data_IF_405645291309
#
_entry.id   IF_405645291309
#
_cell.length_a   1.000
_cell.length_b   1.000
_cell.length_c   1.000
_cell.angle_alpha   90.00
_cell.angle_beta   90.00
_cell.angle_gamma   90.00
#
_symmetry.space_group_name_H-M   'P 1'
#
loop_
_entity.id
_entity.type
_entity.pdbx_description
1 polymer ?
#
# COMPACT_ATOMS: atom_id res chain seq x y z
N UNK A 1 5.50 -1.04 16.70
CA UNK A 1 4.61 -2.53 15.20
C UNK A 1 3.76 -2.74 16.07
N UNK A 2 2.49 -3.78 15.91
CA UNK A 2 1.56 -4.07 16.45
C UNK A 2 2.02 -5.12 17.16
N UNK A 3 1.63 -5.70 18.04
CA UNK A 3 1.88 -6.94 18.36
C UNK A 3 0.69 -7.92 17.82
N UNK A 4 1.20 -9.05 17.34
CA UNK A 4 0.29 -10.50 17.16
C UNK A 4 -0.60 -11.16 17.99
N UNK A 5 -1.80 -11.84 18.02
CA UNK A 5 -2.09 -12.19 19.40
C UNK A 5 -2.91 -13.41 18.94
N UNK A 6 -2.92 -14.63 18.95
CA UNK A 6 -3.93 -15.73 18.17
C UNK A 6 -5.15 -16.10 19.11
N UNK A 7 -5.62 -15.55 20.04
CA UNK A 7 -6.77 -16.14 20.89
C UNK A 7 -8.35 -14.92 20.35
N UNK A 8 -7.73 -14.21 19.71
CA UNK A 8 -8.64 -13.35 19.24
C UNK A 8 -8.76 -13.18 17.26
N UNK A 9 -8.26 -14.10 16.76
CA UNK A 9 -7.97 -14.24 15.46
C UNK A 9 -9.59 -14.36 14.75
N UNK A 10 -9.98 -13.60 13.91
CA UNK A 10 -10.81 -13.94 12.97
C UNK A 10 -10.47 -15.16 12.01
N UNK A 11 -9.39 -15.24 11.43
CA UNK A 11 -9.27 -16.23 10.70
C UNK A 11 -7.56 -16.39 11.01
N UNK A 12 -7.65 -17.62 10.85
CA UNK A 12 -6.17 -18.04 10.87
C UNK A 12 -5.54 -18.07 12.32
N UNK A 13 -4.67 -17.76 12.94
CA UNK A 13 -3.85 -17.86 14.19
C UNK A 13 -3.21 -16.66 14.68
N UNK A 14 -3.50 -15.41 14.06
CA UNK A 14 -3.09 -14.23 14.66
C UNK A 14 -3.87 -12.82 14.26
N UNK A 15 -4.43 -12.20 15.12
CA UNK A 15 -4.86 -10.63 14.51
C UNK A 15 -3.74 -10.15 15.45
N UNK A 16 -3.66 -8.61 14.56
CA UNK A 16 -3.26 -7.09 15.37
C UNK A 16 -3.60 -6.46 16.33
N UNK A 17 -2.95 -6.61 17.51
CA UNK A 17 -3.74 -6.36 18.50
C UNK A 17 -2.86 -4.88 18.66
N UNK A 18 -3.67 -4.07 18.76
CA UNK A 18 -3.62 -1.88 19.23
C UNK A 18 -4.35 -1.14 19.69
N UNK A 19 -2.94 -1.12 21.16
CA UNK A 19 -3.04 -0.32 22.01
C UNK A 19 -2.57 1.20 22.09
N UNK A 20 -2.87 2.43 22.20
CA UNK A 20 -2.47 3.84 22.91
C UNK A 20 -1.70 3.86 23.87
N UNK A 21 -2.50 3.03 25.17
CA UNK A 21 -2.29 3.38 26.32
C UNK A 21 -0.74 2.69 26.65
N UNK A 22 -0.29 2.57 28.39
CA UNK A 22 0.47 1.75 28.56
C UNK A 22 2.04 2.45 28.42
N UNK A 23 3.05 1.72 28.42
CA UNK A 23 4.31 1.65 28.73
C UNK A 23 4.95 1.59 27.41
N UNK A 24 4.75 0.74 26.13
CA UNK A 24 4.97 0.83 25.26
C UNK A 24 3.51 0.78 24.25
N UNK A 25 2.99 1.97 23.67
CA UNK A 25 2.33 2.32 22.62
C UNK A 25 2.33 1.63 21.74
N UNK A 26 1.62 1.04 21.14
CA UNK A 26 1.50 0.26 19.89
C UNK A 26 -0.29 0.79 19.14
N UNK A 27 -0.44 2.41 18.88
CA UNK A 27 -1.39 2.53 18.40
C UNK A 27 -1.55 2.23 16.78
N UNK A 28 -0.48 1.91 16.08
CA UNK A 28 -0.07 1.47 14.54
C UNK A 28 -0.25 0.26 14.62
N UNK A 29 -1.17 -0.51 13.40
CA UNK A 29 -1.63 -1.89 13.00
C UNK A 29 -0.31 -2.15 11.66
N UNK A 30 -0.65 -3.04 10.94
CA UNK A 30 -0.75 -3.32 9.03
C UNK A 30 -1.07 -1.61 8.70
N UNK A 31 0.57 -2.02 7.95
CA UNK A 31 0.55 -0.64 7.02
C UNK A 31 0.65 -0.96 5.35
N UNK A 32 0.09 -0.27 4.76
CA UNK A 32 0.50 -1.07 3.20
C UNK A 32 0.73 0.58 2.18
N UNK A 33 1.54 0.54 1.65
CA UNK A 33 1.94 2.23 0.81
C UNK A 33 1.79 1.79 -1.03
N UNK A 34 1.12 1.94 -1.49
CA UNK A 34 1.14 1.48 -3.32
C UNK A 34 1.23 2.95 -3.99
N UNK A 35 1.99 2.31 -4.80
CA UNK A 35 2.23 3.56 -5.90
C UNK A 35 0.74 3.74 -6.76
N UNK A 36 0.44 4.64 -7.11
CA UNK A 36 -1.03 5.32 -8.08
C UNK A 36 -1.27 6.14 -8.90
N UNK A 37 -1.82 5.70 -10.40
CA UNK A 37 -1.89 6.79 -11.42
C UNK A 37 -3.62 7.16 -11.21
N UNK A 38 -3.64 8.60 -11.37
CA UNK A 38 -4.54 9.32 -12.00
C UNK A 38 -5.40 8.34 -12.68
N UNK A 39 -7.09 8.15 -12.06
CA UNK A 39 -7.94 7.54 -12.30
C UNK A 39 -7.80 5.81 -11.82
N UNK A 40 -6.88 5.40 -11.30
CA UNK A 40 -6.73 4.10 -10.23
C UNK A 40 -7.85 3.96 -9.01
N UNK A 41 -8.16 3.05 -8.60
CA UNK A 41 -9.24 2.38 -7.54
C UNK A 41 -8.45 2.16 -6.61
N UNK A 42 -8.44 2.45 -5.47
CA UNK A 42 -8.20 1.43 -4.13
C UNK A 42 -8.86 1.38 -3.30
N UNK A 43 -9.21 0.24 -2.47
CA UNK A 43 -10.25 -0.17 -1.91
C UNK A 43 -9.64 -1.21 -0.45
N UNK A 44 -10.09 -0.86 0.26
CA UNK A 44 -9.25 -1.31 2.08
C UNK A 44 -10.49 -1.81 2.73
N UNK A 45 -10.27 -2.83 2.97
CA UNK A 45 -11.00 -3.53 3.84
C UNK A 45 -10.40 -4.36 5.65
N UNK A 46 -10.81 -3.59 6.62
CA UNK A 46 -9.95 -4.23 7.32
C UNK A 46 -11.30 -4.29 8.71
N UNK A 47 -11.50 -6.00 8.68
CA UNK A 47 -12.56 -6.15 9.66
C UNK A 47 -11.31 -5.81 11.25
N UNK A 48 -12.36 -5.08 12.34
CA UNK A 48 -11.88 -4.74 13.25
C UNK A 48 -12.70 -5.19 14.56
N UNK A 49 -12.34 -5.88 15.83
CA UNK A 49 -13.01 -5.88 17.19
C UNK A 49 -12.12 -5.32 18.06
N UNK A 50 -13.31 -5.22 19.18
CA UNK A 50 -12.79 -5.11 20.93
C UNK A 50 -13.11 -5.14 21.60
N UNK A 51 -12.39 -5.94 22.54
CA UNK A 51 -13.70 -6.59 24.21
C UNK A 51 -14.42 -5.96 24.67
N UNK A 52 -13.44 -4.75 25.05
CA UNK A 52 -14.16 -3.98 25.96
C UNK A 52 -14.40 -2.28 25.80
N UNK A 53 -15.44 -1.64 26.27
CA UNK A 53 -15.74 -0.32 26.22
C UNK A 53 -14.72 0.26 26.80
N UNK A 54 -14.19 1.57 26.28
CA UNK A 54 -13.38 2.78 26.84
C UNK A 54 -13.87 3.03 28.20
N UNK A 55 -13.27 2.87 29.37
CA UNK A 55 -14.18 3.19 30.95
C UNK A 55 -13.74 4.85 30.75
N UNK A 56 -12.36 5.79 30.30
CA UNK A 56 -12.53 6.74 30.94
C UNK A 56 -11.82 7.82 29.35
N UNK A 57 -12.14 9.34 29.60
CA UNK A 57 -12.03 9.51 28.01
C UNK A 57 -10.22 9.93 28.09
N UNK A 58 -9.50 9.42 26.91
CA UNK A 58 -8.20 8.85 27.30
C UNK A 58 -7.41 10.27 25.91
N UNK A 59 -6.84 10.89 26.42
CA UNK A 59 -5.87 11.61 25.72
C UNK A 59 -4.74 11.38 24.96
N UNK A 60 -5.15 10.93 23.39
CA UNK A 60 -3.71 10.48 22.59
C UNK A 60 -3.28 11.69 21.56
N UNK A 61 -2.53 11.29 20.94
CA UNK A 61 -2.26 11.95 19.42
C UNK A 61 -1.68 11.20 18.60
N UNK A 62 -1.93 10.90 17.78
CA UNK A 62 -1.27 9.80 16.67
C UNK A 62 -0.19 11.00 16.17
N UNK A 63 -0.49 12.01 15.87
CA UNK A 63 0.37 13.41 15.11
C UNK A 63 1.93 13.02 16.12
N UNK A 64 1.26 13.21 17.46
CA UNK A 64 2.72 13.61 18.42
C UNK A 64 3.20 12.64 18.92
N UNK A 65 2.59 11.30 18.66
CA UNK A 65 3.59 10.19 18.91
C UNK A 65 4.34 9.98 17.60
N UNK A 66 4.14 10.23 16.19
CA UNK A 66 4.72 10.36 15.05
C UNK A 66 6.05 11.11 15.20
N UNK A 67 5.74 12.29 15.63
CA UNK A 67 6.92 12.92 15.67
C UNK A 67 7.82 12.81 16.71
N UNK A 68 7.67 12.06 17.86
CA UNK A 68 8.19 11.19 18.88
C UNK A 68 9.19 10.35 17.91
N UNK A 69 8.77 9.57 17.28
CA UNK A 69 9.55 8.51 16.87
C UNK A 69 10.56 9.51 15.50
N UNK A 70 9.97 9.66 14.88
CA UNK A 70 11.35 10.81 14.01
C UNK A 70 12.41 11.41 14.62
N UNK A 71 12.32 11.76 15.84
CA UNK A 71 13.55 12.27 16.56
C UNK A 71 14.67 11.16 16.57
N UNK A 72 16.16 11.78 16.04
CA UNK A 72 16.92 10.82 16.31
C UNK A 72 17.20 10.51 17.38
N UNK A 73 17.54 8.77 17.51
CA UNK A 73 17.63 8.11 18.72
C UNK A 73 18.89 9.18 19.35
N UNK A 74 18.72 9.20 20.56
CA UNK A 74 20.03 9.68 20.96
C UNK A 74 21.66 8.60 20.27
N UNK A 75 22.41 9.55 20.20
CA UNK A 75 23.77 8.67 19.43
C UNK A 75 24.04 7.47 20.34
N UNK A 76 23.22 6.09 20.05
CA UNK A 76 24.00 5.29 20.28
C UNK A 76 25.50 4.95 20.17
N UNK A 77 26.33 4.49 20.21
CA UNK A 77 27.66 4.49 19.78
C UNK A 77 27.89 3.24 18.04
N UNK A 78 27.78 3.42 17.41
CA UNK A 78 28.30 2.92 16.23
C UNK A 78 28.59 1.27 16.85
N UNK A 79 28.05 0.33 16.40
CA UNK A 79 28.65 -1.30 16.22
C UNK A 79 29.62 -0.45 15.51
N UNK A 80 30.88 -1.52 15.09
CA UNK A 80 31.91 -1.38 14.09
C UNK A 80 31.76 -1.46 12.94
N UNK A 81 30.33 -2.36 12.30
CA UNK A 81 30.29 -2.47 11.06
C UNK A 81 29.08 -1.33 10.30
N UNK A 82 28.94 -0.11 10.63
CA UNK A 82 28.55 0.96 10.20
C UNK A 82 27.12 0.71 9.50
N UNK A 83 26.35 -0.12 10.01
CA UNK A 83 25.34 -0.30 9.32
C UNK A 83 24.16 0.37 10.66
N UNK A 84 23.62 1.66 10.53
CA UNK A 84 22.14 2.32 11.06
C UNK A 84 21.12 1.34 10.72
N UNK A 85 20.88 0.85 11.62
CA UNK A 85 19.18 0.12 12.45
C UNK A 85 18.37 0.82 12.18
N UNK A 86 17.52 0.82 11.30
CA UNK A 86 15.90 0.94 11.46
C UNK A 86 15.45 2.34 11.64
N UNK A 87 14.78 3.68 10.17
CA UNK A 87 14.37 4.05 10.17
C UNK A 87 12.96 3.80 9.36
N UNK A 88 11.88 3.63 9.86
CA UNK A 88 11.00 3.43 8.92
C UNK A 88 10.44 4.42 7.72
N UNK A 89 10.65 4.23 6.13
CA UNK A 89 10.85 4.99 5.32
C UNK A 89 9.61 5.46 4.49
N UNK A 90 8.45 5.52 5.39
CA UNK A 90 7.41 6.29 5.21
C UNK A 90 6.69 7.46 6.13
N UNK A 91 7.24 7.79 6.83
CA UNK A 91 6.96 9.16 7.83
C UNK A 91 8.07 10.68 7.31
N UNK A 92 8.70 10.42 6.48
CA UNK A 92 9.27 11.46 6.79
C UNK A 92 9.56 12.53 5.91
N UNK A 93 8.16 13.04 5.97
CA UNK A 93 7.45 14.25 5.00
C UNK A 93 5.98 14.70 5.72
N UNK A 94 5.53 15.56 6.42
CA UNK A 94 4.11 16.12 6.72
C UNK A 94 3.41 15.60 7.04
N UNK A 95 3.15 14.26 7.04
CA UNK A 95 1.79 13.77 7.52
C UNK A 95 1.46 13.99 8.89
N UNK A 96 2.37 14.39 9.99
CA UNK A 96 2.11 14.65 11.01
C UNK A 96 0.94 15.82 11.21
N UNK A 97 1.14 16.85 10.27
CA UNK A 97 0.58 17.92 10.53
C UNK A 97 -0.86 17.88 9.45
N UNK A 98 -1.16 16.81 8.38
CA UNK A 98 -2.66 16.61 7.51
C UNK A 98 -3.39 16.26 8.00
N UNK A 99 -3.31 14.80 9.53
CA UNK A 99 -3.61 13.51 10.34
C UNK A 99 -5.04 14.21 10.10
N UNK A 100 -6.27 14.47 10.21
CA UNK A 100 -7.91 14.41 11.04
C UNK A 100 -7.77 13.79 12.07
N UNK A 101 -8.45 14.06 13.29
CA UNK A 101 -8.45 13.98 14.39
C UNK A 101 -9.44 12.82 14.51
N UNK A 102 -9.47 12.05 15.59
CA UNK A 102 -10.49 10.71 15.78
C UNK A 102 -11.35 11.22 16.59
N UNK A 103 -12.73 11.32 16.51
CA UNK A 103 -13.35 11.50 17.68
C UNK A 103 -13.83 10.45 18.56
N UNK A 104 -13.53 10.62 19.90
CA UNK A 104 -14.43 9.63 20.38
C UNK A 104 -15.85 9.52 20.44
N UNK A 105 -16.25 8.01 20.19
CA UNK A 105 -17.67 8.26 19.85
C UNK A 105 -18.66 7.56 21.46
N UNK A 106 -19.98 8.37 21.21
CA UNK A 106 -20.19 7.39 22.63
C UNK A 106 -20.42 6.57 22.72
N UNK A 107 -20.76 5.98 24.00
CA UNK A 107 -20.77 4.66 24.59
C UNK A 107 -19.86 3.74 24.31
N UNK A 108 -18.81 4.18 24.61
CA UNK A 108 -16.92 3.96 24.72
C UNK A 108 -16.61 3.27 23.89
N UNK A 109 -16.99 3.53 22.98
CA UNK A 109 -16.58 2.79 21.36
C UNK A 109 -14.72 3.30 21.54
N UNK A 110 -13.77 2.18 21.28
CA UNK A 110 -12.55 2.99 21.21
C UNK A 110 -12.31 3.51 19.92
N UNK A 111 -11.24 4.56 19.79
CA UNK A 111 -10.65 4.96 18.44
C UNK A 111 -9.84 4.52 17.65
N UNK A 112 -10.52 3.00 17.48
CA UNK A 112 -9.95 2.23 16.20
C UNK A 112 -10.82 2.49 14.87
N UNK A 113 -9.86 2.13 14.00
CA UNK A 113 -10.54 2.59 12.48
C UNK A 113 -8.92 2.49 11.44
N UNK A 114 -9.51 2.65 9.91
CA UNK A 114 -8.97 1.90 9.14
C UNK A 114 -9.08 3.61 8.60
N UNK A 115 -7.94 3.40 8.04
CA UNK A 115 -7.85 5.27 7.26
C UNK A 115 -6.70 5.10 5.76
N UNK A 116 -7.61 6.14 5.32
CA UNK A 116 -6.66 5.47 3.80
C UNK A 116 -6.35 7.32 3.46
N UNK A 117 -4.90 7.58 2.77
CA UNK A 117 -4.14 8.95 2.80
C UNK A 117 -3.88 8.59 1.53
N UNK A 118 -4.36 9.86 0.62
CA UNK A 118 -3.65 9.86 -1.10
C UNK A 118 -2.61 10.65 -0.80
N UNK A 119 -1.97 10.79 -1.56
CA UNK A 119 -0.85 11.67 -2.08
C UNK A 119 -0.17 11.86 -3.34
N UNK A 120 0.32 12.99 -3.55
CA UNK A 120 0.10 13.79 -5.23
C UNK A 120 1.58 12.80 -4.98
N UNK A 121 2.27 13.14 -6.35
CA UNK A 121 4.33 12.67 -6.40
C UNK A 121 5.02 13.34 -6.13
N UNK A 122 4.70 14.53 -5.25
CA UNK A 122 5.69 15.75 -4.58
C UNK A 122 5.76 15.39 -2.77
N UNK A 123 4.40 14.02 -2.84
CA UNK A 123 4.27 14.14 -1.36
C UNK A 123 3.30 14.61 -0.26
N UNK A 124 2.65 15.74 -0.92
CA UNK A 124 1.87 16.28 -0.19
C UNK A 124 0.61 15.37 -0.14
N UNK A 125 0.03 15.52 1.03
CA UNK A 125 -1.59 15.28 1.35
C UNK A 125 -2.38 15.76 0.35
N UNK A 126 -3.08 14.58 -0.49
CA UNK A 126 -4.49 15.16 -1.35
C UNK A 126 -6.10 15.31 -0.70
N UNK A 127 -5.67 14.18 -0.24
CA UNK A 127 -7.12 13.55 0.25
C UNK A 127 -7.20 12.03 1.53
N UNK A 128 -8.06 12.72 2.38
CA UNK A 128 -7.94 11.48 3.90
C UNK A 128 -9.10 11.05 3.95
N UNK A 129 -9.43 9.49 3.82
CA UNK A 129 -10.31 9.19 4.72
C UNK A 129 -10.38 8.54 5.86
N UNK A 130 -11.32 7.86 6.70
CA UNK A 130 -11.19 7.52 7.89
C UNK A 130 -12.68 6.96 8.29
N UNK A 131 -12.45 5.51 8.57
CA UNK A 131 -13.84 4.55 8.58
C UNK A 131 -13.33 4.53 10.14
N UNK A 132 -14.21 4.95 11.74
CA UNK A 132 -14.24 4.76 12.74
C UNK A 132 -15.20 3.52 13.09
N UNK A 133 -14.40 2.15 14.22
CA UNK A 133 -15.34 1.26 14.75
C UNK A 133 -16.81 1.78 15.19
N UNK A 134 -17.66 0.60 15.09
CA UNK A 134 -18.90 1.22 16.21
C UNK A 134 -19.02 0.64 16.98
N UNK A 135 -20.17 0.63 18.00
CA UNK A 135 -20.98 -0.21 18.74
C UNK A 135 -21.05 -1.51 18.52
N UNK A 136 -21.03 -1.53 17.32
CA UNK A 136 -21.28 -3.27 16.74
C UNK A 136 -20.15 -4.08 16.81
N UNK A 137 -18.92 -3.35 17.03
CA UNK A 137 -17.40 -4.21 17.05
C UNK A 137 -17.06 -4.91 18.64
N UNK A 138 -17.89 -4.57 19.38
CA UNK A 138 -18.22 -4.82 21.07
C UNK A 138 -18.04 -6.31 20.65
N UNK A 139 -17.44 -7.38 20.68
CA UNK A 139 -17.27 -8.57 21.14
C UNK A 139 -17.35 -9.41 19.72
N UNK A 140 -17.53 -8.66 18.98
CA UNK A 140 -17.72 -9.05 17.22
C UNK A 140 -17.03 -8.49 16.43
N UNK A 141 -16.61 -8.64 15.07
CA UNK A 141 -15.62 -8.53 14.21
C UNK A 141 -17.10 -7.70 13.15
N UNK A 142 -16.84 -5.88 13.53
CA UNK A 142 -16.99 -5.17 12.12
C UNK A 142 -15.89 -5.03 11.14
N UNK A 143 -16.95 -5.17 9.95
CA UNK A 143 -15.53 -5.25 8.50
C UNK A 143 -15.61 -3.54 7.78
N UNK A 144 -14.82 -2.91 7.90
CA UNK A 144 -14.58 -1.72 8.07
C UNK A 144 -14.28 -1.36 6.57
N UNK A 145 -14.57 -0.77 5.60
CA UNK A 145 -14.87 -0.56 3.98
C UNK A 145 -14.01 0.61 3.67
N UNK A 146 -13.02 1.14 3.34
CA UNK A 146 -12.78 1.82 1.89
C UNK A 146 -12.54 1.95 0.79
N UNK A 147 -13.38 2.82 0.18
CA UNK A 147 -12.36 3.34 -1.14
C UNK A 147 -12.35 4.64 -1.70
N UNK A 148 -11.19 4.86 -2.34
CA UNK A 148 -11.10 6.07 -2.95
C UNK A 148 -10.75 5.82 -4.30
N UNK A 149 -11.01 6.69 -5.31
CA UNK A 149 -10.44 6.60 -6.81
C UNK A 149 -9.35 8.28 -6.97
N UNK A 150 -8.58 7.50 -7.48
CA UNK A 150 -7.04 8.47 -7.19
C UNK A 150 -7.26 9.62 -8.15
N UNK A 151 -7.43 10.74 -8.01
CA UNK A 151 -7.52 12.00 -8.73
C UNK A 151 -6.48 12.70 -9.16
N UNK A 152 -5.14 12.23 -8.79
CA UNK A 152 -3.88 12.05 -9.37
C UNK A 152 -2.66 11.51 -9.48
N UNK A 153 -1.81 11.10 -10.02
CA UNK A 153 -0.46 10.55 -9.32
C UNK A 153 -0.03 10.68 -8.74
N UNK A 154 0.94 9.73 -7.63
CA UNK A 154 1.21 9.23 -6.20
C UNK A 154 1.23 8.49 -5.51
N UNK A 155 1.11 8.33 -4.64
CA UNK A 155 0.67 7.37 -3.70
C UNK A 155 -0.17 6.84 -2.67
N UNK A 156 -0.91 5.90 -2.43
CA UNK A 156 -2.13 5.76 -1.61
C UNK A 156 -1.31 4.97 -0.31
N UNK A 157 -1.35 5.41 1.01
CA UNK A 157 -1.17 4.70 1.70
C UNK A 157 -2.28 4.86 2.95
N UNK A 158 -2.62 3.48 3.07
CA UNK A 158 -3.83 2.36 4.03
C UNK A 158 -3.06 1.94 5.16
N UNK A 159 -4.02 2.09 6.32
CA UNK A 159 -3.32 1.43 7.70
C UNK A 159 -4.68 1.33 8.34
N UNK A 160 -4.25 0.59 9.79
CA UNK A 160 -5.17 0.57 10.70
C UNK A 160 -4.67 1.02 11.93
N UNK A 161 -5.46 1.91 12.66
CA UNK A 161 -4.98 2.62 13.92
C UNK A 161 -5.87 2.53 15.37
N UNK A 162 -5.11 2.26 16.41
CA UNK A 162 -6.29 2.60 17.54
C UNK A 162 -5.50 3.53 18.82
N UNK A 163 -6.25 4.90 18.79
CA UNK A 163 -5.93 5.89 19.49
C UNK A 163 -6.57 6.12 20.64
N UNK A 164 -7.08 4.61 21.19
CA UNK A 164 -7.92 4.48 22.66
C UNK A 164 -7.10 3.61 23.55
N UNK A 165 -6.71 3.77 24.86
CA UNK A 165 -5.76 2.87 25.67
C UNK A 165 -6.58 1.61 26.08
N UNK A 166 -7.61 1.11 25.26
CA UNK A 166 -8.38 -0.65 25.32
C UNK A 166 -7.98 -1.22 24.09
N UNK A 167 -7.63 -2.50 24.08
CA UNK A 167 -7.11 -3.51 23.17
C UNK A 167 -8.26 -3.20 21.82
N UNK A 168 -7.55 -3.21 20.76
CA UNK A 168 -8.70 -3.36 19.55
C UNK A 168 -7.82 -4.05 18.41
N UNK A 169 -8.62 -5.28 18.21
CA UNK A 169 -8.00 -6.00 17.18
C UNK A 169 -8.48 -6.16 15.86
N UNK A 170 -7.32 -6.48 14.67
CA UNK A 170 -7.73 -5.80 13.18
C UNK A 170 -6.99 -7.55 12.60
N UNK A 171 -7.68 -7.96 11.79
CA UNK A 171 -7.50 -9.09 11.44
C UNK A 171 -8.25 -8.99 9.57
N UNK A 172 -7.44 -9.76 8.77
CA UNK A 172 -7.68 -9.96 7.55
C UNK A 172 -7.77 -8.52 6.66
N UNK A 173 -6.53 -7.35 6.96
CA UNK A 173 -6.79 -6.15 6.05
C UNK A 173 -6.44 -6.15 5.05
N UNK A 174 -7.16 -6.15 3.99
CA UNK A 174 -6.92 -6.31 2.61
C UNK A 174 -6.88 -4.87 1.58
N UNK A 175 -6.33 -5.14 0.92
CA UNK A 175 -5.76 -3.86 0.08
C UNK A 175 -5.84 -3.80 -1.40
N UNK A 176 -7.29 -3.79 -2.05
CA UNK A 176 -7.35 -4.07 -3.50
C UNK A 176 -7.24 -2.57 -4.49
N UNK A 177 -5.94 -2.52 -5.64
CA UNK A 177 -5.42 -1.55 -6.27
C UNK A 177 -6.36 -2.04 -7.87
N UNK A 178 -7.51 -1.33 -7.88
CA UNK A 178 -7.49 -1.69 -9.65
C UNK A 178 -7.20 -0.63 -10.60
N UNK A 179 -6.09 -1.07 -11.46
CA UNK A 179 -5.75 0.09 -12.29
C UNK A 179 -6.89 0.60 -13.24
N UNK A 180 -6.49 2.41 -13.30
CA UNK A 180 -7.55 2.85 -13.74
C UNK A 180 -7.33 2.71 -15.39
N UNK A 181 -8.54 2.54 -16.42
CA UNK A 181 -8.52 2.22 -17.62
C UNK A 181 -7.98 3.20 -18.12
N UNK A 182 -6.58 3.34 -18.88
CA UNK A 182 -5.80 4.06 -19.85
C UNK A 182 -6.35 3.80 -21.03
N UNK A 183 -7.41 4.84 -21.85
CA UNK A 183 -7.66 4.34 -23.14
C UNK A 183 -6.98 5.00 -23.93
N UNK A 184 -5.85 4.18 -24.57
CA UNK A 184 -4.51 4.74 -25.55
C UNK A 184 -5.93 5.25 -27.01
N UNK A 185 -6.39 6.62 -26.82
CA UNK A 185 -6.67 6.85 -28.40
C UNK A 185 -5.70 6.78 -29.46
N UNK A 186 -5.42 5.52 -29.96
CA UNK A 186 -4.65 5.65 -31.45
C UNK A 186 -5.86 6.32 -32.58
N UNK A 187 -5.61 7.91 -32.53
CA UNK A 187 -5.83 8.23 -34.01
C UNK A 187 -5.06 8.17 -34.49
N UNK A 188 -6.05 6.71 -35.48
CA UNK A 188 -5.78 6.85 -36.96
C UNK A 188 -6.09 7.89 -37.81
N UNK A 189 -4.72 8.30 -38.43
CA UNK A 189 -4.11 9.37 -39.55
C UNK A 189 -4.57 8.52 -40.76
N UNK A 190 -5.53 8.96 -41.56
CA UNK A 190 -6.28 8.28 -42.94
C UNK A 190 -5.32 8.42 -43.84
N UNK A 191 -4.17 9.24 -43.62
CA UNK A 191 -3.17 9.72 -44.80
C UNK A 191 -2.01 8.61 -43.79
N UNK A 192 -1.48 7.99 -44.95
CA UNK A 192 -0.48 6.94 -44.67
C UNK A 192 1.21 7.42 -44.81
N UNK A 193 1.59 8.60 -44.55
CA UNK A 193 2.96 8.71 -44.61
C UNK A 193 3.19 8.65 -43.00
N UNK A 194 4.77 7.94 -42.97
CA UNK A 194 5.61 7.78 -41.97
C UNK A 194 6.08 9.25 -41.29
N UNK A 195 6.24 9.86 -40.61
CA UNK A 195 6.79 10.52 -39.55
C UNK A 195 8.35 10.24 -39.19
N UNK A 196 9.40 9.62 -40.07
CA UNK A 196 10.51 9.67 -40.39
C UNK A 196 11.39 11.24 -39.85
N UNK A 197 11.69 11.53 -39.10
CA UNK A 197 12.14 12.11 -38.29
C UNK A 197 12.10 13.25 -37.26
N UNK A 198 12.62 12.95 -35.91
CA UNK A 198 14.20 13.08 -35.57
C UNK A 198 14.75 12.14 -34.70
N UNK A 199 15.16 11.17 -35.32
CA UNK A 199 16.27 10.50 -34.16
C UNK A 199 17.56 11.61 -34.21
N UNK A 200 17.97 11.65 -32.86
CA UNK A 200 19.17 12.49 -32.53
C UNK A 200 19.94 11.37 -31.92
N UNK A 201 21.32 11.01 -32.62
CA UNK A 201 22.78 10.81 -32.06
C UNK A 201 22.97 9.33 -33.07
N UNK A 202 23.64 9.41 -34.03
CA UNK A 202 25.28 8.90 -33.95
C UNK A 202 26.09 9.14 -34.70
N UNK A 203 27.41 9.89 -34.39
CA UNK A 203 28.29 9.35 -34.68
C UNK A 203 29.78 9.63 -34.25
N UNK A 204 30.55 8.77 -33.88
CA UNK A 204 31.60 9.35 -34.89
C UNK A 204 32.16 7.69 -35.77
N UNK A 205 32.73 8.21 -36.61
CA UNK A 205 33.89 7.61 -37.31
C UNK A 205 33.39 6.21 -38.14
N UNK A 206 33.90 6.50 -39.42
CA UNK A 206 34.90 5.81 -39.91
C UNK A 206 35.03 4.23 -40.20
N UNK A 207 34.77 3.26 -41.21
CA UNK A 207 35.54 2.28 -41.81
C UNK A 207 34.97 1.72 -43.51
N UNK A 208 35.66 1.95 -44.57
CA UNK A 208 35.32 1.49 -45.57
C UNK A 208 35.50 0.04 -45.34
N UNK A 209 34.39 -0.85 -45.59
CA UNK A 209 34.38 -1.98 -46.62
C UNK A 209 33.23 -2.67 -47.12
N UNK A 210 33.07 -2.62 -48.24
CA UNK A 210 32.97 -3.84 -49.38
C UNK A 210 32.62 -5.07 -48.69
N UNK A 211 31.82 -5.81 -48.02
CA UNK A 211 31.46 -7.13 -48.58
C UNK A 211 30.37 -7.64 -48.57
N UNK A 212 30.16 -8.96 -49.38
CA UNK A 212 29.16 -9.38 -50.74
C UNK A 212 27.58 -9.80 -49.97
N UNK A 213 26.57 -9.37 -50.44
CA UNK A 213 25.65 -10.14 -49.98
C UNK A 213 25.54 -11.77 -50.45
N UNK A 214 24.99 -12.49 -49.66
CA UNK A 214 24.62 -13.17 -50.75
C UNK A 214 22.68 -13.89 -50.48
N UNK A 215 21.84 -13.71 -51.43
CA UNK A 215 20.64 -14.25 -51.50
C UNK A 215 19.50 -14.18 -50.81
N UNK A 216 18.57 -13.67 -51.29
CA UNK A 216 16.93 -14.04 -51.31
C UNK A 216 17.18 -15.65 -51.59
N UNK A 217 15.92 -16.64 -50.36
CA UNK A 217 15.12 -17.56 -50.66
C UNK A 217 13.66 -17.00 -50.23
N UNK A 218 12.32 -16.66 -51.15
CA UNK A 218 11.40 -16.75 -51.19
C UNK A 218 10.75 -17.90 -51.74
N UNK A 219 10.35 -18.44 -50.61
CA UNK A 219 9.51 -19.95 -50.34
C UNK A 219 8.42 -19.41 -49.46
N UNK A 220 7.57 -18.77 -50.35
CA UNK A 220 5.93 -19.06 -50.14
C UNK A 220 5.31 -19.83 -48.90
N UNK A 221 4.28 -19.03 -48.21
CA UNK A 221 3.30 -19.46 -47.50
C UNK A 221 2.75 -18.23 -46.25
N UNK A 222 1.71 -17.10 -46.75
CA UNK A 222 1.18 -16.56 -46.27
C UNK A 222 0.03 -17.96 -45.25
N UNK A 223 -0.11 -17.84 -44.27
CA UNK A 223 -1.15 -17.97 -43.44
C UNK A 223 -0.87 -17.55 -41.90
N UNK A 224 -1.78 -16.08 -41.60
CA UNK A 224 -1.69 -15.43 -40.64
C UNK A 224 -2.40 -16.51 -39.36
N UNK A 225 -2.13 -16.29 -38.12
CA UNK A 225 -2.24 -16.74 -36.85
C UNK A 225 -1.52 -16.22 -35.86
N UNK A 226 -2.31 -14.74 -35.45
CA UNK A 226 -1.86 -14.20 -34.14
C UNK A 226 -2.43 -15.72 -32.94
N UNK A 227 -0.53 -15.25 -32.32
CA UNK A 227 -1.27 -16.07 -31.20
C UNK A 227 -0.72 -14.73 -29.88
N UNK A 228 -2.29 -14.83 -29.17
CA UNK A 228 -2.29 -13.38 -28.15
C UNK A 228 -2.43 -14.69 -26.87
N UNK A 229 -1.81 -14.35 -26.03
CA UNK A 229 -1.69 -14.75 -24.48
C UNK A 229 -2.56 -13.35 -23.91
N UNK A 230 -3.95 -13.46 -23.82
CA UNK A 230 -4.81 -13.15 -22.65
C UNK A 230 -5.11 -14.20 -22.03
N UNK A 231 -4.35 -14.06 -21.09
CA UNK A 231 -4.77 -14.49 -19.59
C UNK A 231 -3.59 -14.85 -18.53
N UNK A 232 -2.85 -13.84 -17.79
CA UNK A 232 -2.10 -13.54 -16.77
C UNK A 232 -2.56 -14.69 -15.57
N UNK A 233 -2.60 -15.34 -14.92
CA UNK A 233 -2.90 -16.38 -13.72
C UNK A 233 -2.86 -15.11 -12.61
N UNK A 234 -4.56 -15.41 -12.06
CA UNK A 234 -4.24 -14.65 -11.30
C UNK A 234 -3.36 -15.18 -9.45
N UNK A 235 -1.98 -14.61 -9.28
CA UNK A 235 -1.78 -15.08 -7.94
C UNK A 235 -2.84 -14.81 -6.42
N UNK A 236 -3.03 -15.90 -6.34
CA UNK A 236 -3.49 -16.09 -5.04
C UNK A 236 -2.18 -16.82 -4.17
N UNK A 237 -2.06 -15.91 -3.25
CA UNK A 237 -0.90 -16.31 -2.02
C UNK A 237 -2.26 -17.21 -1.09
N UNK A 238 -1.68 -17.99 -0.64
CA UNK A 238 -2.31 -18.72 0.11
C UNK A 238 -0.80 -19.52 0.62
N UNK A 239 -0.64 -19.55 1.96
CA UNK A 239 0.50 -20.41 2.85
C UNK A 239 -0.43 -21.08 3.53
N UNK A 240 -0.09 -22.32 2.70
CA UNK A 240 -0.43 -23.53 3.42
C UNK A 240 0.94 -24.25 3.55
N UNK A 241 1.21 -24.21 5.44
CA UNK A 241 2.30 -24.76 5.56
C UNK A 241 1.66 -26.42 6.09
N UNK A 242 2.06 -27.66 5.20
CA UNK A 242 2.33 -28.70 5.75
C UNK A 242 3.45 -28.83 6.15
N UNK A 243 3.56 -30.05 6.97
CA UNK A 243 5.06 -30.50 7.58
C UNK A 243 5.39 -31.93 6.47
N UNK A 244 6.58 -32.05 6.19
CA UNK A 244 6.88 -32.99 5.42
C UNK A 244 7.59 -34.12 6.27
N UNK A 245 7.03 -35.38 6.73
CA UNK A 245 7.75 -36.33 7.48
C UNK A 245 8.43 -37.23 6.52
N UNK A 246 9.52 -37.37 6.47
CA UNK A 246 10.13 -38.95 6.11
C UNK A 246 11.74 -39.01 6.28
N UNK A 247 12.71 -39.90 6.44
CA UNK A 247 12.08 -41.34 7.55
C UNK A 247 13.10 -41.09 8.26
#
# INVERSE_FOLDING_TARGET
MAQLVGSRARSGQYAARLNAGGSTPQPLGPLKQLAVQRGDTVRVTAPGLYPQAVPHNFWFSLASFLTGLLQPAPSQPTPPDGVPRGGLPLLQVGVAAGLAAVPQLSGGVPRGYVRLLVFDADSNLVSQQTQQLSAAALNNYEALRLQVVVPQDGYVSAYVGNESNVDVFFDDVTVEHRQGLLVQETQYHPTGLELAGLTRQTTPALSKARRKLPKFNTQTGIIGRTYNPRIGPAIKFALNARPIFMP
#
